data_IF_906725274949
#
_entry.id   IF_906725274949
#
_cell.length_a   1.000
_cell.length_b   1.000
_cell.length_c   1.000
_cell.angle_alpha   90.00
_cell.angle_beta   90.00
_cell.angle_gamma   90.00
#
_symmetry.space_group_name_H-M   'P 1'
#
loop_
_entity.id
_entity.type
_entity.pdbx_description
1 polymer ?
#
# COMPACT_ATOMS: atom_id res chain seq x y z
N UNK A 1 -33.14 -22.57 28.46
CA UNK A 1 -32.63 -21.84 27.87
C UNK A 1 -33.46 -20.81 27.13
N UNK A 2 -33.92 -19.25 27.49
CA UNK A 2 -35.05 -18.76 27.17
C UNK A 2 -34.55 -18.39 25.59
N UNK A 3 -35.38 -18.55 24.95
CA UNK A 3 -35.87 -18.31 23.96
C UNK A 3 -35.93 -16.47 23.29
N UNK A 4 -36.37 -16.02 24.13
CA UNK A 4 -36.07 -14.48 23.80
C UNK A 4 -35.04 -13.74 23.91
N UNK A 5 -34.07 -14.35 25.08
CA UNK A 5 -32.50 -13.91 25.10
C UNK A 5 -32.22 -14.51 23.94
N UNK A 6 -32.41 -15.39 23.38
CA UNK A 6 -31.28 -15.99 21.89
C UNK A 6 -31.76 -14.95 20.87
N UNK A 7 -33.41 -14.53 20.47
CA UNK A 7 -33.87 -13.58 19.78
C UNK A 7 -33.36 -11.88 20.00
N UNK A 8 -33.42 -11.58 21.44
CA UNK A 8 -32.63 -10.79 21.33
C UNK A 8 -31.20 -10.71 20.95
N UNK A 9 -30.51 -11.53 21.38
CA UNK A 9 -29.01 -11.59 21.55
C UNK A 9 -28.45 -11.54 19.86
N UNK A 10 -29.38 -12.39 18.98
CA UNK A 10 -29.35 -12.44 17.61
C UNK A 10 -29.55 -10.81 16.98
N UNK A 11 -30.27 -10.47 17.24
CA UNK A 11 -30.98 -8.97 16.77
C UNK A 11 -29.72 -8.01 17.04
N UNK A 12 -29.09 -8.15 18.18
CA UNK A 12 -27.93 -6.92 18.79
C UNK A 12 -26.66 -7.90 18.31
N UNK A 13 -26.45 -8.67 17.42
CA UNK A 13 -25.26 -9.45 16.74
C UNK A 13 -25.29 -8.38 14.89
N UNK A 14 -26.65 -8.55 14.87
CA UNK A 14 -26.88 -7.94 13.67
C UNK A 14 -27.09 -7.19 13.56
N UNK A 15 -27.57 -6.00 14.79
CA UNK A 15 -26.68 -4.53 14.34
C UNK A 15 -25.55 -4.07 14.69
N UNK A 16 -24.97 -4.94 15.36
CA UNK A 16 -23.34 -4.57 15.35
C UNK A 16 -22.65 -5.14 14.49
N UNK A 17 -22.76 -5.22 13.25
CA UNK A 17 -22.34 -5.99 11.99
C UNK A 17 -22.94 -5.17 10.58
N UNK A 18 -23.65 -4.05 10.82
CA UNK A 18 -23.22 -2.75 9.83
C UNK A 18 -21.84 -2.25 10.29
N UNK A 19 -21.16 -2.71 9.26
CA UNK A 19 -20.00 -2.28 8.71
C UNK A 19 -19.99 -1.11 8.17
N UNK A 20 -19.98 0.13 8.33
CA UNK A 20 -19.72 1.50 7.92
C UNK A 20 -19.08 1.03 6.89
N UNK A 21 -19.65 1.05 5.43
CA UNK A 21 -18.54 0.98 4.07
C UNK A 21 -17.52 2.21 4.46
N UNK A 22 -16.99 2.52 4.18
CA UNK A 22 -16.39 3.91 3.74
C UNK A 22 -16.23 3.41 2.34
N UNK A 23 -16.43 3.86 1.65
CA UNK A 23 -16.25 3.56 0.16
C UNK A 23 -15.51 3.13 -0.63
N UNK A 24 -15.10 2.09 -1.39
CA UNK A 24 -13.41 1.99 -1.80
C UNK A 24 -13.04 2.58 -2.51
N UNK A 25 -11.35 2.96 -2.06
CA UNK A 25 -10.56 3.73 -3.03
C UNK A 25 -10.16 2.78 -4.46
N UNK A 26 -11.06 2.47 -5.25
CA UNK A 26 -10.30 1.85 -6.55
C UNK A 26 -10.31 2.93 -7.43
N UNK A 27 -9.07 2.75 -8.25
CA UNK A 27 -9.03 3.09 -9.51
C UNK A 27 -8.38 2.52 -10.28
N UNK A 28 -8.10 2.21 -11.93
CA UNK A 28 -7.82 1.68 -12.78
C UNK A 28 -6.29 2.00 -13.45
N UNK A 29 -5.32 1.23 -13.26
CA UNK A 29 -3.88 1.87 -14.28
C UNK A 29 -4.21 1.06 -15.54
N UNK A 30 -2.94 0.75 -15.79
CA UNK A 30 -3.12 0.21 -16.87
C UNK A 30 -2.56 -1.45 -17.14
N UNK A 31 -2.08 -1.25 -15.82
CA UNK A 31 -1.44 -2.93 -15.03
C UNK A 31 -2.95 -3.52 -14.57
N UNK A 32 -4.05 -3.24 -14.22
CA UNK A 32 -5.51 -3.46 -13.95
C UNK A 32 -5.52 -2.51 -12.59
N UNK A 33 -6.86 -2.84 -12.29
CA UNK A 33 -7.24 -1.82 -11.23
C UNK A 33 -6.33 -2.26 -9.36
N UNK A 34 -6.67 -1.02 -8.48
CA UNK A 34 -5.95 -0.64 -7.17
C UNK A 34 -6.60 -0.40 -6.42
N UNK A 35 -7.19 -1.02 -5.28
CA UNK A 35 -7.80 -0.09 -4.06
C UNK A 35 -6.58 0.59 -2.82
N UNK A 36 -6.33 1.88 -2.85
CA UNK A 36 -5.87 2.65 -1.61
C UNK A 36 -6.81 2.66 -0.84
N UNK A 37 -6.42 3.93 -0.20
CA UNK A 37 -7.13 4.36 1.82
C UNK A 37 -7.50 5.82 1.44
N UNK A 38 -7.95 6.38 1.92
CA UNK A 38 -8.10 7.97 2.24
C UNK A 38 -7.73 7.91 3.46
N UNK A 39 -6.28 8.83 3.88
CA UNK A 39 -5.96 9.43 4.83
C UNK A 39 -6.07 11.21 5.04
N UNK A 40 -6.37 10.95 7.06
CA UNK A 40 -5.99 12.47 7.00
C UNK A 40 -4.50 12.89 6.80
N UNK A 41 -4.53 14.14 6.50
CA UNK A 41 -3.41 14.96 6.42
C UNK A 41 -2.71 15.27 7.47
N UNK A 42 -1.55 16.09 7.92
CA UNK A 42 -1.19 16.92 8.65
C UNK A 42 -1.78 18.38 8.90
N UNK A 43 -2.10 18.51 7.76
CA UNK A 43 -3.00 19.81 7.45
C UNK A 43 -4.26 19.83 7.71
N UNK A 44 -4.88 20.53 8.52
CA UNK A 44 -5.91 20.80 9.08
C UNK A 44 -7.23 20.40 8.10
N UNK A 45 -8.32 19.79 8.53
CA UNK A 45 -9.29 19.19 7.41
C UNK A 45 -8.43 19.08 6.15
N UNK A 46 -7.91 18.79 5.92
CA UNK A 46 -7.20 18.12 4.63
C UNK A 46 -7.04 16.68 4.58
N UNK A 47 -7.33 15.77 3.26
CA UNK A 47 -6.96 14.64 3.54
C UNK A 47 -6.56 14.04 1.68
N UNK A 48 -5.43 12.76 2.11
CA UNK A 48 -5.11 12.63 0.36
C UNK A 48 -5.63 10.91 0.55
N UNK A 49 -5.46 10.47 -0.87
CA UNK A 49 -5.46 9.09 -0.81
C UNK A 49 -3.95 8.66 -1.30
N UNK A 50 -3.82 7.16 -0.71
CA UNK A 50 -2.55 6.42 -0.37
C UNK A 50 -2.92 4.86 -1.26
N UNK A 51 -2.21 4.81 -2.12
CA UNK A 51 -2.13 3.29 -2.88
C UNK A 51 -0.93 3.11 -2.73
N UNK A 52 -0.46 2.22 -1.90
CA UNK A 52 1.05 1.59 -1.44
C UNK A 52 1.35 0.13 -1.91
N UNK A 53 2.25 -0.14 -2.11
CA UNK A 53 2.85 -1.35 -2.63
C UNK A 53 2.65 -2.12 -3.89
N UNK A 54 1.79 -0.96 -4.45
CA UNK A 54 1.54 -1.42 -6.31
C UNK A 54 3.29 -2.06 -6.80
N UNK A 55 3.15 -3.32 -7.58
CA UNK A 55 4.07 -3.98 -8.01
C UNK A 55 4.30 -3.04 -9.34
N UNK A 56 5.51 -2.66 -10.02
CA UNK A 56 5.76 -1.73 -10.80
C UNK A 56 6.66 -2.94 -12.01
N UNK A 57 7.02 -4.09 -11.87
CA UNK A 57 7.94 -4.82 -12.29
C UNK A 57 8.00 -6.68 -11.87
N UNK A 58 8.31 -7.54 -12.37
CA UNK A 58 8.56 -8.68 -11.73
C UNK A 58 9.72 -8.77 -10.75
N UNK A 59 9.34 -10.06 -9.87
CA UNK A 59 10.08 -10.18 -8.62
C UNK A 59 11.24 -10.38 -8.92
N UNK A 60 12.36 -10.02 -8.44
CA UNK A 60 13.94 -10.27 -9.21
C UNK A 60 14.27 -10.97 -8.18
N UNK A 61 13.47 -12.45 -7.90
CA UNK A 61 13.99 -13.59 -7.41
C UNK A 61 14.49 -15.48 -7.83
N UNK A 62 15.11 -15.91 -7.15
CA UNK A 62 15.74 -16.73 -8.10
C UNK A 62 16.31 -16.39 -9.27
N UNK A 63 15.78 -17.38 -10.54
CA UNK A 63 16.27 -16.87 -11.64
C UNK A 63 16.41 -16.06 -12.36
N UNK A 64 15.58 -14.75 -11.88
CA UNK A 64 15.46 -13.20 -12.15
C UNK A 64 16.18 -12.62 -11.83
N UNK A 65 17.05 -12.93 -10.45
CA UNK A 65 17.94 -11.98 -9.34
C UNK A 65 19.21 -11.43 -9.87
N UNK A 66 19.36 -10.56 -10.21
CA UNK A 66 20.53 -10.14 -10.61
C UNK A 66 20.58 -9.89 -12.29
N UNK A 67 19.55 -9.77 -12.83
CA UNK A 67 18.76 -9.54 -14.25
C UNK A 67 18.26 -8.58 -14.48
N UNK A 68 18.31 -7.60 -15.17
CA UNK A 68 17.17 -6.05 -15.44
C UNK A 68 15.92 -6.63 -15.45
N UNK A 69 15.20 -5.45 -14.28
CA UNK A 69 13.58 -5.75 -14.17
C UNK A 69 12.83 -6.22 -15.18
N UNK A 70 11.94 -7.44 -14.96
CA UNK A 70 10.95 -7.69 -15.92
C UNK A 70 9.62 -7.14 -15.74
N UNK A 71 8.65 -6.73 -17.11
CA UNK A 71 7.47 -5.71 -16.44
C UNK A 71 6.75 -6.67 -16.01
N UNK A 72 5.75 -6.53 -15.06
CA UNK A 72 5.03 -7.26 -14.25
C UNK A 72 3.91 -7.37 -15.43
N UNK A 73 3.71 -8.37 -15.45
CA UNK A 73 1.86 -9.42 -16.11
C UNK A 73 0.67 -8.67 -15.99
N UNK A 74 0.60 -7.57 -14.92
CA UNK A 74 -0.99 -7.05 -14.66
C UNK A 74 -1.34 -7.80 -13.57
N UNK A 75 -2.61 -7.41 -13.12
CA UNK A 75 -3.63 -8.45 -12.59
C UNK A 75 -4.83 -8.32 -12.92
N UNK A 76 -5.67 -9.39 -13.00
CA UNK A 76 -6.88 -9.45 -12.98
C UNK A 76 -8.32 -8.90 -11.91
N UNK A 77 -8.09 -9.47 -10.75
CA UNK A 77 -8.74 -8.92 -9.88
C UNK A 77 -8.40 -7.71 -9.18
N UNK A 78 -8.84 -6.72 -8.25
CA UNK A 78 -8.76 -5.49 -7.69
C UNK A 78 -7.51 -6.05 -6.59
N UNK A 79 -6.36 -5.49 -6.73
CA UNK A 79 -5.31 -5.18 -6.54
C UNK A 79 -5.31 -4.68 -4.84
N UNK A 80 -5.27 -5.03 -3.71
CA UNK A 80 -5.35 -4.95 -2.45
C UNK A 80 -3.79 -3.66 -1.94
N UNK A 81 -3.68 -2.06 -2.25
CA UNK A 81 -2.74 -1.44 -2.14
C UNK A 81 -2.87 -0.42 -0.66
N UNK A 82 -3.25 -1.22 -0.09
CA UNK A 82 -3.56 -0.32 1.80
C UNK A 82 -2.43 -0.30 2.24
N UNK A 83 -1.42 -1.28 1.99
CA UNK A 83 -0.19 -1.11 2.98
C UNK A 83 1.23 -1.16 2.32
N UNK A 84 2.05 -1.02 2.74
CA UNK A 84 3.70 -1.16 1.94
C UNK A 84 4.25 -2.12 2.23
N UNK A 85 5.14 -2.57 1.22
CA UNK A 85 5.65 -3.84 0.97
C UNK A 85 7.03 -3.73 1.48
N UNK A 86 7.35 -4.78 1.77
CA UNK A 86 8.58 -4.93 2.74
C UNK A 86 9.96 -4.60 1.50
N UNK A 87 10.60 -4.24 2.17
CA UNK A 87 12.01 -3.33 1.49
C UNK A 87 12.54 -3.76 0.41
N UNK A 88 13.72 -3.94 -0.64
CA UNK A 88 14.69 -4.87 -0.96
C UNK A 88 15.50 -5.30 -0.07
N UNK A 89 15.98 -6.36 -0.03
CA UNK A 89 16.87 -7.83 0.55
C UNK A 89 17.64 -6.01 0.93
N UNK A 90 18.30 -6.18 2.01
CA UNK A 90 19.31 -5.36 2.52
C UNK A 90 20.46 -5.75 4.05
N UNK A 91 21.55 -4.63 4.53
CA UNK A 91 22.00 -4.88 5.72
C UNK A 91 21.54 -3.54 6.82
N UNK A 92 20.88 -3.71 7.32
CA UNK A 92 20.96 -2.33 8.43
C UNK A 92 22.24 -2.49 9.25
N UNK A 93 22.44 -1.02 9.08
CA UNK A 93 23.70 -0.80 9.66
C UNK A 93 23.06 0.27 11.16
N UNK A 94 23.97 0.48 11.49
CA UNK A 94 23.13 1.10 13.18
C UNK A 94 22.91 2.48 13.30
N UNK A 95 23.47 3.18 11.90
CA UNK A 95 23.27 4.59 12.58
C UNK A 95 21.70 4.87 12.14
N UNK A 96 20.55 3.48 12.45
CA UNK A 96 18.80 4.25 12.43
C UNK A 96 18.73 3.96 13.48
N UNK A 97 18.69 4.37 14.64
CA UNK A 97 18.16 4.01 16.12
C UNK A 97 16.66 2.73 15.67
N UNK A 98 15.70 3.00 14.78
CA UNK A 98 14.76 2.00 14.77
C UNK A 98 15.40 1.03 14.33
N UNK A 99 16.44 0.63 13.54
CA UNK A 99 16.42 -0.84 12.57
C UNK A 99 17.28 -1.62 13.53
N UNK A 100 17.07 -2.96 13.88
CA UNK A 100 17.81 -4.01 13.99
C UNK A 100 18.71 -4.28 13.27
N UNK A 101 20.13 -3.98 14.02
CA UNK A 101 21.21 -4.70 13.36
C UNK A 101 21.12 -6.00 12.74
N UNK A 102 21.66 -6.02 11.25
CA UNK A 102 21.59 -7.20 10.53
C UNK A 102 20.61 -7.21 9.17
N UNK A 103 20.63 -8.53 8.69
CA UNK A 103 20.21 -8.55 7.51
C UNK A 103 17.94 -7.84 7.41
N UNK A 104 17.60 -7.44 6.83
CA UNK A 104 15.96 -6.92 6.00
C UNK A 104 15.82 -7.14 5.31
N UNK A 105 14.14 -6.83 4.78
CA UNK A 105 14.17 -7.01 3.32
C UNK A 105 13.21 -8.52 2.80
N UNK A 106 13.29 -8.37 1.44
CA UNK A 106 13.42 -9.06 0.43
C UNK A 106 13.18 -9.06 -0.95
N UNK A 107 13.63 -9.96 -1.71
CA UNK A 107 13.69 -10.24 -3.06
C UNK A 107 12.97 -9.38 -4.02
N UNK A 108 11.06 -9.63 -3.36
CA UNK A 108 10.03 -9.03 -3.61
C UNK A 108 9.69 -7.88 -3.39
N UNK A 109 10.53 -6.65 -4.12
CA UNK A 109 10.46 -5.64 -3.83
C UNK A 109 10.54 -4.03 -4.93
N UNK A 110 10.15 -4.52 -5.55
CA UNK A 110 9.98 -3.99 -6.89
C UNK A 110 8.72 -3.36 -6.77
N UNK A 111 8.35 -2.93 -5.78
CA UNK A 111 6.99 -1.86 -5.25
C UNK A 111 7.27 -0.66 -5.20
N UNK A 112 5.85 0.36 -5.66
CA UNK A 112 5.82 1.78 -5.24
C UNK A 112 4.42 2.07 -4.53
N UNK A 113 4.73 3.45 -4.07
CA UNK A 113 3.32 4.17 -3.42
C UNK A 113 2.79 5.27 -4.27
N UNK A 114 1.94 5.68 -4.53
CA UNK A 114 1.42 6.66 -5.21
C UNK A 114 0.27 7.50 -3.88
N UNK A 115 0.92 9.03 -3.52
CA UNK A 115 -0.22 9.55 -2.82
C UNK A 115 -0.46 10.91 -3.49
N UNK A 116 -1.81 10.89 -3.10
CA UNK A 116 -2.33 12.08 -4.47
C UNK A 116 -3.82 12.74 -3.91
N UNK A 117 -3.93 13.41 -3.63
CA UNK A 117 -5.07 15.04 -3.43
C UNK A 117 -6.10 14.70 -3.77
N UNK A 118 -6.34 14.21 -5.18
CA UNK A 118 -7.80 13.89 -5.49
C UNK A 118 -7.63 13.04 -6.84
N UNK A 119 -8.97 12.12 -6.45
CA UNK A 119 -9.05 10.45 -7.01
C UNK A 119 -9.37 11.11 -9.18
N UNK A 120 -9.14 10.59 -9.65
CA UNK A 120 -9.48 10.39 -11.03
C UNK A 120 -11.07 10.86 -11.49
N UNK A 121 -11.87 11.59 -11.42
CA UNK A 121 -13.27 11.30 -11.02
C UNK A 121 -14.02 12.26 -12.45
N UNK A 122 -13.61 12.36 -13.58
CA UNK A 122 -14.00 13.38 -14.04
C UNK A 122 -13.87 14.50 -14.55
N UNK A 123 -12.95 14.75 -13.79
CA UNK A 123 -12.09 16.54 -13.70
C UNK A 123 -10.90 16.10 -14.28
N UNK A 124 -10.24 17.56 -14.58
CA UNK A 124 -9.12 17.66 -15.25
C UNK A 124 -7.60 17.16 -13.99
N UNK A 125 -7.28 16.37 -14.46
CA UNK A 125 -5.97 15.68 -13.54
C UNK A 125 -4.72 15.96 -13.77
N UNK A 126 -4.84 17.32 -14.31
CA UNK A 126 -3.52 18.18 -14.71
C UNK A 126 -2.71 18.24 -13.46
N UNK A 127 -2.48 17.51 -12.28
CA UNK A 127 -1.26 17.47 -11.27
C UNK A 127 0.06 17.40 -11.64
N UNK A 128 0.67 18.11 -11.11
CA UNK A 128 2.31 17.95 -11.19
C UNK A 128 2.51 16.53 -10.59
N UNK A 129 3.27 15.58 -11.35
CA UNK A 129 4.16 14.69 -10.67
C UNK A 129 5.15 14.66 -10.17
N UNK A 130 5.64 13.93 -9.04
CA UNK A 130 6.65 14.02 -8.42
C UNK A 130 7.27 12.64 -7.83
N UNK A 131 8.15 12.28 -8.38
CA UNK A 131 8.62 11.19 -8.05
C UNK A 131 9.78 11.48 -7.03
N UNK A 132 9.90 10.61 -6.12
CA UNK A 132 10.98 10.99 -4.93
C UNK A 132 11.66 9.18 -5.16
N UNK A 133 12.99 9.46 -5.31
CA UNK A 133 14.24 8.02 -5.29
C UNK A 133 15.13 8.46 -3.93
N UNK A 134 14.45 7.44 -3.28
CA UNK A 134 15.75 6.82 -1.99
C UNK A 134 17.11 6.38 -2.58
N UNK A 135 17.99 7.31 -1.95
CA UNK A 135 19.40 6.70 -2.14
C UNK A 135 20.55 7.05 -1.57
N UNK A 136 20.08 6.62 0.04
CA UNK A 136 21.32 6.38 1.48
C UNK A 136 22.55 5.23 0.40
N UNK A 137 22.94 6.01 -0.18
CA UNK A 137 24.27 4.95 -0.86
C UNK A 137 23.86 3.91 -1.40
N UNK A 138 22.32 3.64 -2.23
CA UNK A 138 21.99 2.15 -2.82
C UNK A 138 22.27 1.59 -1.94
N UNK A 139 21.94 1.43 -0.74
CA UNK A 139 22.03 0.12 0.31
C UNK A 139 21.03 0.20 1.45
N UNK A 140 20.33 0.77 2.09
CA UNK A 140 19.57 0.81 3.04
C UNK A 140 18.08 1.06 2.82
N UNK A 141 18.05 2.23 2.14
CA UNK A 141 16.72 3.20 1.86
C UNK A 141 15.68 2.68 0.94
N UNK A 142 14.67 2.40 0.96
CA UNK A 142 13.23 2.28 0.72
C UNK A 142 12.32 3.74 0.87
N UNK A 143 10.81 3.51 0.68
CA UNK A 143 9.86 4.04 0.95
C UNK A 143 8.94 3.13 1.83
N UNK A 144 9.11 3.40 3.12
CA UNK A 144 8.37 3.26 4.02
C UNK A 144 7.78 4.56 4.97
N UNK A 145 6.59 4.88 5.53
CA UNK A 145 6.39 5.49 6.25
C UNK A 145 6.67 5.46 7.72
N UNK A 146 6.37 6.54 8.20
CA UNK A 146 7.25 6.35 9.69
C UNK A 146 6.76 5.45 10.86
N UNK A 147 6.18 4.87 10.69
CA UNK A 147 5.16 3.65 11.25
C UNK A 147 6.02 2.38 12.12
#
# INVERSE_FOLDING_TARGET
VNMEAIKSCIVIFVLFSIQIIAGDVIVETSLGKVEGIEVKSILKDEKFYSFMGIPYGMPPSGKTRFLSPQPHEGWSDVLAAKKEKKPCSHMNIPNRPLAKYGFSGQDDCLHLSIHTPKLPNNEDLNMPVIVFLYNELFKVSHNASRD
#
